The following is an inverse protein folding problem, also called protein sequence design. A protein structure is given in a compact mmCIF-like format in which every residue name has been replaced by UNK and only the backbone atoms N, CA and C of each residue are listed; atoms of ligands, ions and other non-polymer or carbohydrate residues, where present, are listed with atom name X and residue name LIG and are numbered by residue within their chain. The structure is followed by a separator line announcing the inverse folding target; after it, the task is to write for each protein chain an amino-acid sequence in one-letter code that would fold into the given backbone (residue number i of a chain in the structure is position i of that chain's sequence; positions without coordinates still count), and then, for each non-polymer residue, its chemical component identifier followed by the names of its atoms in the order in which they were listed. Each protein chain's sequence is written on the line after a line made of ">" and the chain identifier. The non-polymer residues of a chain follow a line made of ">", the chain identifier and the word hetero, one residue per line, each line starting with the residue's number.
data_IF_174808906485
#
_entry.id   IF_174808906485
#
_cell.length_a   1.000
_cell.length_b   1.000
_cell.length_c   1.000
_cell.angle_alpha   90.00
_cell.angle_beta   90.00
_cell.angle_gamma   90.00
#
_symmetry.space_group_name_H-M   'P 1'
#
loop_
_entity.id
_entity.type
_entity.pdbx_description
1 polymer ?
#
# COMPACT_ATOMS: atom_id res chain seq x y z
N UNK A 1 -33.27 4.03 -4.37
CA UNK A 1 -31.83 3.62 -4.63
C UNK A 1 -32.53 1.88 -5.33
N UNK A 2 -33.25 1.27 -5.05
CA UNK A 2 -33.54 -0.14 -5.71
C UNK A 2 -33.79 -0.26 -7.38
N UNK A 3 -34.65 0.87 -7.78
CA UNK A 3 -34.78 1.88 -9.25
C UNK A 3 -33.07 1.88 -9.82
N UNK A 4 -32.39 2.26 -9.08
CA UNK A 4 -30.75 2.76 -10.17
C UNK A 4 -30.31 1.70 -10.28
N UNK A 5 -30.27 0.86 -8.92
CA UNK A 5 -29.21 -0.56 -9.37
C UNK A 5 -29.78 -1.27 -10.65
N UNK A 6 -31.17 -1.62 -10.52
CA UNK A 6 -31.67 -2.25 -11.79
C UNK A 6 -31.67 -1.16 -12.80
N UNK A 7 -31.39 0.17 -13.34
CA UNK A 7 -31.30 0.70 -14.52
C UNK A 7 -29.88 0.41 -14.96
N UNK A 8 -28.42 0.49 -13.79
CA UNK A 8 -27.82 0.44 -14.25
C UNK A 8 -27.15 -0.60 -14.74
N UNK A 9 -27.77 -1.91 -14.63
CA UNK A 9 -27.24 -3.26 -15.84
C UNK A 9 -27.69 -3.09 -16.93
N UNK A 10 -29.00 -2.25 -17.40
CA UNK A 10 -29.32 -2.22 -18.77
C UNK A 10 -27.87 -1.95 -19.43
N UNK A 11 -26.96 -0.77 -18.40
CA UNK A 11 -26.12 -0.17 -19.31
C UNK A 11 -24.95 -0.60 -19.67
N UNK A 12 -24.40 0.11 -20.88
CA UNK A 12 -22.87 -0.75 -21.40
C UNK A 12 -22.25 -0.74 -20.57
N UNK A 13 -20.58 -1.36 -20.26
CA UNK A 13 -19.49 -1.45 -19.30
C UNK A 13 -19.10 -0.29 -19.32
N UNK A 14 -18.85 0.21 -20.67
CA UNK A 14 -18.33 1.82 -20.98
C UNK A 14 -19.46 2.77 -20.34
N UNK A 15 -20.56 2.85 -20.40
CA UNK A 15 -21.41 3.64 -19.69
C UNK A 15 -21.16 3.53 -18.48
N UNK A 16 -21.07 2.56 -17.62
CA UNK A 16 -21.03 2.50 -16.30
C UNK A 16 -20.26 2.96 -15.36
N UNK A 17 -19.37 2.76 -16.55
CA UNK A 17 -17.74 2.82 -15.71
C UNK A 17 -17.32 4.55 -15.56
N UNK A 18 -18.07 5.01 -16.87
CA UNK A 18 -18.27 6.87 -16.88
C UNK A 18 -18.91 7.09 -15.47
N UNK A 19 -20.20 6.83 -15.52
CA UNK A 19 -21.14 7.10 -14.23
C UNK A 19 -20.37 6.58 -12.87
N UNK A 20 -19.76 5.82 -12.89
CA UNK A 20 -18.78 5.69 -11.45
C UNK A 20 -18.03 6.31 -11.35
N UNK A 21 -17.28 6.62 -12.14
CA UNK A 21 -16.01 7.44 -12.06
C UNK A 21 -16.37 9.03 -11.70
N UNK A 22 -17.44 9.38 -12.70
CA UNK A 22 -17.81 11.28 -12.47
C UNK A 22 -18.55 10.97 -10.35
N UNK A 23 -18.83 9.85 -10.42
CA UNK A 23 -19.96 9.51 -9.01
C UNK A 23 -18.22 9.91 -8.27
N UNK A 24 -17.77 9.09 -8.29
CA UNK A 24 -16.52 9.01 -7.45
C UNK A 24 -15.38 10.00 -7.24
N UNK A 25 -14.63 10.84 -8.62
CA UNK A 25 -14.81 12.08 -8.84
C UNK A 25 -15.04 13.34 -7.91
N UNK A 26 -16.48 13.18 -7.77
CA UNK A 26 -17.57 14.23 -6.90
C UNK A 26 -17.25 13.85 -5.96
N UNK A 27 -17.38 12.90 -5.71
CA UNK A 27 -17.20 12.76 -3.98
C UNK A 27 -16.87 12.64 -3.00
N UNK A 28 -15.22 11.83 -4.09
CA UNK A 28 -13.31 12.02 -3.54
C UNK A 28 -12.69 12.42 -4.35
N UNK A 29 -12.37 13.81 -4.55
CA UNK A 29 -12.13 14.52 -5.57
C UNK A 29 -10.24 14.10 -4.81
N UNK A 30 -9.67 13.88 -4.02
CA UNK A 30 -8.69 13.64 -3.13
C UNK A 30 -8.69 12.26 -2.71
N UNK A 31 -7.63 11.23 -3.01
CA UNK A 31 -7.73 9.84 -2.24
C UNK A 31 -6.51 9.85 -1.62
N UNK A 32 -5.67 10.45 -0.86
CA UNK A 32 -4.46 10.47 0.11
C UNK A 32 -4.43 8.67 0.54
N UNK A 33 -3.39 8.52 0.70
CA UNK A 33 -3.50 7.17 1.48
C UNK A 33 -3.44 7.55 3.07
N UNK A 34 -3.58 6.76 3.71
CA UNK A 34 -4.29 7.25 5.09
C UNK A 34 -2.96 6.77 5.97
N UNK A 35 -1.69 5.86 5.56
CA UNK A 35 -0.55 6.22 6.38
C UNK A 35 0.08 7.29 5.93
N UNK A 36 0.74 7.66 7.50
CA UNK A 36 1.90 8.46 7.79
C UNK A 36 2.87 8.38 7.19
N UNK A 37 3.51 8.85 6.09
CA UNK A 37 4.76 8.99 5.77
C UNK A 37 5.50 10.20 5.51
N UNK A 38 6.85 10.29 4.51
CA UNK A 38 7.35 11.61 4.37
C UNK A 38 8.14 11.64 3.45
N UNK A 39 8.15 10.28 2.58
CA UNK A 39 8.95 9.96 1.89
C UNK A 39 8.95 8.40 1.06
N UNK A 40 9.24 7.78 -0.01
CA UNK A 40 8.77 6.70 -0.19
C UNK A 40 9.19 5.34 0.36
N UNK A 41 10.60 5.54 1.27
CA UNK A 41 11.16 4.73 2.08
C UNK A 41 10.11 4.86 3.39
N UNK A 42 9.91 5.74 3.95
CA UNK A 42 8.40 5.49 5.08
C UNK A 42 7.66 5.22 4.75
N UNK A 43 6.97 5.50 3.68
CA UNK A 43 5.75 5.41 2.66
C UNK A 43 5.30 3.28 2.42
N UNK A 44 6.70 2.85 1.51
CA UNK A 44 7.12 1.43 1.64
C UNK A 44 6.57 0.38 2.92
N UNK A 45 7.81 1.42 4.08
CA UNK A 45 7.46 0.44 5.90
C UNK A 45 6.13 0.54 6.34
N UNK A 46 5.51 2.00 5.68
CA UNK A 46 3.94 1.66 5.87
C UNK A 46 3.11 0.93 5.65
N UNK A 47 3.14 0.84 4.16
CA UNK A 47 2.16 -0.25 3.53
C UNK A 47 2.68 -1.73 3.58
N UNK A 48 3.63 -1.75 4.34
CA UNK A 48 4.09 -3.38 4.09
C UNK A 48 3.35 -3.48 5.86
N UNK A 49 3.87 -2.62 6.46
CA UNK A 49 2.86 -2.80 7.90
C UNK A 49 1.49 -2.98 8.13
N UNK A 50 0.85 -2.38 6.85
CA UNK A 50 -0.73 -2.55 6.72
C UNK A 50 -1.23 -3.88 6.05
N UNK A 51 -0.40 -4.51 5.84
CA UNK A 51 -1.07 -5.86 5.61
C UNK A 51 -1.67 -6.90 7.05
N UNK A 52 -2.24 -7.11 6.48
CA UNK A 52 -3.63 -7.65 7.82
C UNK A 52 -3.27 -6.71 9.33
N UNK A 53 -3.48 -5.21 9.36
CA UNK A 53 -3.45 -4.59 9.99
C UNK A 53 -4.23 -3.32 9.63
N UNK A 54 -5.14 -2.70 10.40
CA UNK A 54 -5.57 -1.51 10.47
C UNK A 54 -4.49 -0.56 10.25
N UNK A 55 -4.83 0.88 9.43
CA UNK A 55 -4.28 1.67 8.89
C UNK A 55 -4.52 2.74 10.33
N UNK A 56 -4.90 2.89 11.40
CA UNK A 56 -4.54 3.11 12.63
C UNK A 56 -3.66 2.64 13.78
N UNK A 57 -3.29 1.60 13.37
CA UNK A 57 -2.74 0.89 14.35
C UNK A 57 -1.25 0.64 13.75
N UNK A 58 -1.11 1.32 12.76
CA UNK A 58 -0.04 1.38 11.92
C UNK A 58 0.62 2.67 12.18
N UNK A 59 -0.54 3.63 11.94
CA UNK A 59 0.01 5.15 12.75
C UNK A 59 0.23 5.14 13.71
N UNK A 60 -0.21 4.54 14.73
CA UNK A 60 0.46 4.23 16.42
C UNK A 60 1.50 4.00 15.99
N UNK A 61 2.32 2.90 15.48
CA UNK A 61 3.47 2.42 15.66
C UNK A 61 4.68 3.10 14.78
N UNK A 62 4.19 3.56 13.60
CA UNK A 62 5.30 4.22 12.60
C UNK A 62 6.19 5.73 12.89
N UNK A 63 5.55 6.24 13.91
CA UNK A 63 6.24 7.73 14.24
C UNK A 63 7.47 6.82 15.17
N UNK A 64 6.99 5.68 16.03
CA UNK A 64 7.69 5.45 17.31
C UNK A 64 9.43 4.83 16.25
N UNK A 65 8.64 4.25 15.44
CA UNK A 65 9.98 3.14 14.52
C UNK A 65 10.84 4.13 13.63
N UNK A 66 9.88 5.13 13.23
CA UNK A 66 10.76 6.53 11.86
C UNK A 66 11.56 7.47 13.01
N UNK A 67 11.05 7.42 13.97
CA UNK A 67 12.17 8.12 14.96
C UNK A 67 13.47 7.53 15.71
N UNK A 68 13.44 6.87 15.08
CA UNK A 68 14.70 5.85 15.38
C UNK A 68 15.60 5.70 14.24
N UNK A 69 14.66 5.14 13.22
CA UNK A 69 14.85 4.86 11.78
C UNK A 69 14.32 5.27 10.80
N UNK A 70 14.48 6.55 9.96
CA UNK A 70 13.31 7.14 9.33
C UNK A 70 14.17 6.79 7.48
N UNK A 71 15.14 6.04 7.58
CA UNK A 71 15.90 6.04 6.07
C UNK A 71 16.23 4.30 6.19
N UNK A 72 17.00 4.37 5.15
CA UNK A 72 17.32 2.55 4.77
C UNK A 72 18.99 2.59 5.44
N UNK A 73 19.73 3.24 5.72
CA UNK A 73 20.91 3.35 6.25
C UNK A 73 20.18 2.88 7.88
N UNK A 74 19.39 3.78 8.47
CA UNK A 74 19.54 3.60 10.09
C UNK A 74 18.40 2.31 10.17
N UNK A 75 17.90 1.94 9.20
CA UNK A 75 16.77 0.75 9.53
C UNK A 75 17.03 -0.13 9.32
N UNK A 76 18.74 -0.85 8.36
CA UNK A 76 19.33 -1.47 8.14
C UNK A 76 20.05 -1.87 9.73
N UNK A 77 20.64 -0.99 10.44
CA UNK A 77 21.64 -1.03 11.41
C UNK A 77 20.36 -1.35 12.80
N UNK A 78 19.24 -1.31 12.89
CA UNK A 78 18.20 -1.79 13.91
C UNK A 78 18.67 -3.74 13.68
N UNK A 79 18.92 -4.39 15.03
CA UNK A 79 18.35 -5.06 14.97
C UNK A 79 16.96 -6.08 14.78
N UNK A 80 16.65 -7.27 14.18
CA UNK A 80 15.44 -8.02 13.76
C UNK A 80 14.90 -7.49 15.16
N UNK A 81 15.05 -7.66 16.71
CA UNK A 81 14.78 -7.77 17.72
C UNK A 81 14.20 -6.51 17.66
N UNK A 82 14.76 -5.03 17.95
CA UNK A 82 14.51 -3.56 18.31
C UNK A 82 13.41 -3.52 16.75
N UNK A 83 13.57 -3.66 15.86
CA UNK A 83 12.06 -3.43 14.43
C UNK A 83 10.75 -4.51 15.43
N UNK A 84 11.17 -5.40 15.93
CA UNK A 84 9.94 -6.22 16.17
C UNK A 84 9.17 -5.77 17.54
N UNK A 85 10.05 -5.52 18.33
CA UNK A 85 9.65 -4.55 19.88
C UNK A 85 8.76 -3.51 19.52
N UNK A 86 8.74 -3.05 18.73
CA UNK A 86 8.10 -1.56 17.84
C UNK A 86 6.74 -1.87 17.43
N UNK A 87 7.13 -2.93 16.38
CA UNK A 87 5.75 -3.02 15.02
C UNK A 87 5.11 -4.15 15.77
N UNK A 88 5.37 -5.20 16.60
CA UNK A 88 4.39 -6.14 17.14
C UNK A 88 3.28 -6.06 17.24
N UNK A 89 2.43 -4.60 17.31
CA UNK A 89 1.27 -4.31 17.66
C UNK A 89 0.26 -4.90 16.23
N UNK A 90 1.05 -4.58 15.03
CA UNK A 90 0.81 -4.77 13.60
C UNK A 90 0.27 -6.24 13.13
N UNK A 91 0.54 -6.95 13.99
CA UNK A 91 0.65 -8.44 13.65
C UNK A 91 1.68 -8.64 12.81
N UNK A 92 1.54 -10.18 13.01
CA UNK A 92 3.13 -10.92 12.02
C UNK A 92 4.28 -10.42 11.83
N UNK A 93 4.73 -10.07 13.43
CA UNK A 93 5.25 -9.28 13.61
C UNK A 93 7.24 -9.68 13.58
N UNK A 94 7.39 -10.96 13.68
CA UNK A 94 8.45 -11.67 13.19
C UNK A 94 8.77 -11.51 11.84
N UNK A 95 7.78 -11.67 10.98
CA UNK A 95 7.94 -11.69 9.62
C UNK A 95 8.39 -10.38 9.41
N UNK A 96 7.53 -9.69 9.66
CA UNK A 96 7.42 -7.87 9.36
C UNK A 96 8.86 -7.98 9.53
N UNK A 97 9.40 -7.61 10.95
CA UNK A 97 10.11 -6.87 11.31
C UNK A 97 11.56 -7.79 10.52
N UNK A 98 11.45 -9.29 9.89
CA UNK A 98 12.92 -9.83 8.98
C UNK A 98 12.59 -9.04 7.78
N UNK A 99 11.58 -8.97 7.35
CA UNK A 99 11.34 -8.44 5.73
C UNK A 99 12.05 -7.04 5.56
N UNK A 100 11.49 -6.06 7.04
CA UNK A 100 11.84 -4.96 6.99
C UNK A 100 13.63 -4.86 7.20
N UNK A 101 13.72 -5.20 8.15
CA UNK A 101 15.59 -5.11 8.08
C UNK A 101 16.08 -5.56 6.77
N UNK A 102 15.81 -6.75 5.84
CA UNK A 102 16.64 -7.30 4.88
C UNK A 102 16.16 -6.32 3.42
N UNK A 103 14.77 -6.16 3.29
CA UNK A 103 14.70 -5.49 2.22
C UNK A 103 15.93 -3.92 2.29
N UNK A 104 15.54 -3.14 3.84
CA UNK A 104 16.57 -2.16 3.86
C UNK A 104 18.08 -2.23 3.77
N UNK A 105 18.70 -3.58 3.89
CA UNK A 105 19.45 -4.03 3.10
C UNK A 105 19.80 -3.85 2.00
N UNK A 106 19.00 -4.38 1.22
CA UNK A 106 18.64 -4.72 0.00
C UNK A 106 18.73 -3.18 -1.09
N UNK A 107 18.28 -2.03 -0.48
CA UNK A 107 17.81 -1.16 -1.08
C UNK A 107 19.64 -0.55 -0.77
N UNK A 108 19.88 -0.32 0.42
CA UNK A 108 21.35 -0.02 0.55
C UNK A 108 22.38 -0.22 -0.42
N UNK A 109 22.69 -1.55 -0.77
CA UNK A 109 23.28 -2.67 -1.53
C UNK A 109 23.15 -2.49 -2.61
N UNK A 110 22.12 -2.56 -3.65
CA UNK A 110 21.46 -2.70 -4.79
C UNK A 110 20.68 -1.53 -5.14
N UNK A 111 20.48 -0.65 -4.82
CA UNK A 111 19.70 0.56 -5.14
C UNK A 111 20.10 1.95 -4.49
N UNK A 112 21.43 2.18 -3.67
CA UNK A 112 22.22 3.19 -3.74
C UNK A 112 21.21 4.22 -2.18
N UNK A 113 20.56 3.32 -1.39
CA UNK A 113 19.86 4.01 -0.62
C UNK A 113 18.35 4.36 -1.16
N UNK A 114 17.95 4.25 -2.46
CA UNK A 114 17.00 4.63 -2.84
C UNK A 114 15.72 3.91 -2.89
N UNK A 115 14.46 3.94 -2.72
CA UNK A 115 13.53 3.09 -3.00
C UNK A 115 13.43 2.67 -4.47
N UNK A 116 13.47 1.79 -5.06
CA UNK A 116 13.28 1.55 -6.38
C UNK A 116 11.82 2.03 -7.15
N UNK A 117 11.72 2.47 -7.97
CA UNK A 117 10.80 2.88 -8.82
C UNK A 117 10.38 2.03 -10.13
N UNK A 118 10.54 0.91 -9.95
CA UNK A 118 10.20 -0.10 -10.72
C UNK A 118 9.39 -1.40 -10.04
N UNK A 119 8.18 -1.59 -10.58
CA UNK A 119 7.42 -3.44 -10.08
C UNK A 119 8.37 -4.57 -9.71
N UNK A 120 9.10 -4.45 -10.70
CA UNK A 120 10.02 -5.86 -10.76
C UNK A 120 11.18 -5.40 -9.78
N UNK A 121 11.59 -4.61 -9.31
CA UNK A 121 12.45 -4.42 -8.30
C UNK A 121 11.72 -4.14 -7.52
N UNK A 122 10.60 -3.49 -7.20
CA UNK A 122 9.76 -3.15 -5.86
C UNK A 122 9.44 -4.97 -5.07
N UNK A 123 9.08 -5.78 -6.07
CA UNK A 123 8.46 -7.19 -5.74
C UNK A 123 9.32 -8.03 -5.39
N UNK A 124 11.07 -7.68 -5.98
CA UNK A 124 11.91 -8.49 -5.62
C UNK A 124 12.52 -8.32 -4.03
N UNK A 125 11.39 -7.25 -3.08
CA UNK A 125 12.62 -6.44 -1.72
C UNK A 125 11.40 -7.68 -0.94
N UNK A 126 11.73 -8.72 0.16
CA UNK A 126 11.66 -9.16 1.00
C UNK A 126 10.34 -8.61 1.67
N UNK A 127 8.98 -9.01 1.51
CA UNK A 127 7.55 -8.14 2.06
C UNK A 127 6.88 -7.54 1.00
N UNK A 128 7.11 -7.47 0.23
CA UNK A 128 6.79 -7.12 -0.78
C UNK A 128 5.96 -7.36 -2.04
N UNK A 129 4.83 -7.61 -1.76
CA UNK A 129 4.07 -8.23 -3.34
C UNK A 129 3.39 -7.15 -4.31
N UNK A 130 2.87 -7.61 -5.17
CA UNK A 130 2.53 -6.69 -5.97
C UNK A 130 1.34 -5.57 -5.70
N UNK A 131 0.48 -5.91 -4.53
CA UNK A 131 -0.50 -4.58 -4.07
C UNK A 131 0.20 -3.77 -3.21
N UNK A 132 1.40 -4.13 -2.26
CA UNK A 132 2.10 -3.41 -1.94
C UNK A 132 3.16 -2.44 -3.01
N UNK A 133 3.76 -2.68 -3.85
CA UNK A 133 4.22 -2.26 -5.32
C UNK A 133 3.62 -1.56 -5.88
N UNK A 134 2.22 -1.81 -6.24
CA UNK A 134 1.02 -1.08 -7.07
C UNK A 134 0.94 0.52 -5.82
N UNK A 135 0.67 -0.12 -4.37
CA UNK A 135 0.50 1.29 -3.65
C UNK A 135 1.92 2.47 -3.92
N UNK A 136 3.01 1.72 -3.16
CA UNK A 136 4.27 2.73 -3.62
C UNK A 136 4.54 3.14 -4.92
N UNK A 137 4.06 2.63 -5.96
CA UNK A 137 4.51 3.14 -7.40
C UNK A 137 3.31 4.32 -7.55
N UNK A 138 2.29 4.53 -7.12
CA UNK A 138 1.16 5.07 -7.56
C UNK A 138 1.33 5.97 -6.52
N UNK A 139 1.58 6.07 -5.39
CA UNK A 139 1.39 6.88 -4.33
C UNK A 139 3.08 7.70 -4.19
N UNK A 140 3.91 6.83 -4.12
CA UNK A 140 5.72 7.68 -4.21
C UNK A 140 5.97 8.25 -5.02
N UNK A 141 5.77 7.08 -6.27
CA UNK A 141 5.75 7.95 -7.64
C UNK A 141 5.38 8.26 -8.61
N UNK A 142 3.91 8.53 -8.28
CA UNK A 142 3.04 8.86 -9.11
C UNK A 142 2.56 8.19 -10.51
N UNK A 143 3.34 7.14 -10.61
CA UNK A 143 2.88 6.13 -12.08
C UNK A 143 1.57 5.46 -11.64
N UNK A 144 0.61 5.37 -12.49
CA UNK A 144 -0.33 5.12 -13.01
C UNK A 144 -0.43 3.44 -12.61
N UNK A 145 -0.95 3.09 -11.65
CA UNK A 145 -0.80 1.75 -10.91
C UNK A 145 -2.56 1.44 -10.47
N UNK A 146 -3.17 0.75 -9.88
CA UNK A 146 -4.51 0.38 -9.67
C UNK A 146 -4.42 -0.96 -8.53
N UNK A 147 -3.88 -0.84 -7.20
CA UNK A 147 -4.26 -2.20 -6.59
C UNK A 147 -5.28 -2.67 -5.88
N UNK A 148 -5.59 -3.92 -6.78
CA UNK A 148 -6.94 -4.03 -6.38
C UNK A 148 -6.63 -5.02 -5.09
N UNK A 149 -7.56 -5.12 -4.18
CA UNK A 149 -7.87 -6.36 -2.95
C UNK A 149 -9.47 -6.57 -2.89
N UNK A 150 -9.35 -7.06 -2.14
CA UNK A 150 -10.70 -7.79 -2.10
C UNK A 150 -12.11 -6.70 -2.11
N UNK A 151 -12.06 -5.76 -1.69
CA UNK A 151 -12.81 -4.54 -1.44
C UNK A 151 -13.04 -4.49 -3.16
N UNK A 152 -12.64 -3.97 -3.29
CA UNK A 152 -12.24 -2.95 -4.96
C UNK A 152 -13.03 -4.20 -6.14
N UNK A 153 -12.51 -5.26 -5.58
CA UNK A 153 -12.81 -6.97 -5.90
C UNK A 153 -14.45 -6.99 -6.69
N UNK A 154 -14.79 -6.81 -5.21
CA UNK A 154 -15.78 -6.92 -4.88
C UNK A 154 -16.92 -5.88 -5.36
N UNK A 155 -16.39 -4.38 -5.64
CA UNK A 155 -17.19 -3.14 -5.78
C UNK A 155 -17.54 -3.53 -7.41
N UNK A 156 -15.76 -4.09 -8.05
CA UNK A 156 -16.04 -4.38 -9.34
C UNK A 156 -16.97 -5.17 -10.06
N UNK A 157 -17.11 -6.34 -9.09
CA UNK A 157 -18.26 -7.37 -9.14
C UNK A 157 -19.93 -6.64 -9.31
N UNK A 158 -20.25 -6.10 -8.20
CA UNK A 158 -21.12 -5.26 -7.90
C UNK A 158 -21.83 -4.55 -8.91
N UNK A 159 -20.85 -4.19 -9.31
CA UNK A 159 -20.81 -2.85 -10.38
C UNK A 159 -20.82 -3.13 -11.97
N UNK A 160 -20.49 -4.57 -12.13
CA UNK A 160 -21.00 -5.62 -13.12
C UNK A 160 -19.74 -5.18 -14.70
N UNK A 161 -18.16 -4.61 -14.13
CA UNK A 161 -17.30 -4.59 -14.66
C UNK A 161 -16.33 -5.65 -14.70
N UNK A 162 -16.59 -6.60 -14.12
CA UNK A 162 -15.27 -7.91 -14.30
C UNK A 162 -16.52 -8.96 -13.78
N UNK A 163 -16.34 -10.10 -14.14
CA UNK A 163 -16.88 -11.32 -13.87
C UNK A 163 -16.47 -12.11 -12.47
N UNK A 164 -15.18 -11.73 -12.06
CA UNK A 164 -15.30 -12.40 -10.74
C UNK A 164 -13.26 -12.49 -11.65
#
# INVERSE_FOLDING_TARGET
>A
MQNIAKNAQKLKKSERVKIILDVLNKQYPKTPVPLDHKDEFTLLIAVLLSAQCTDIRVNEVTPILFKKASNPKKMALLSQKEIYSIIKPCGLGPQKSKAIKNLSKIILSKHDGKVPSSFEALEKLPGVGHKTASVVMSQGFGYPAFPVDTHIHRLAQRWGLTNG
#
